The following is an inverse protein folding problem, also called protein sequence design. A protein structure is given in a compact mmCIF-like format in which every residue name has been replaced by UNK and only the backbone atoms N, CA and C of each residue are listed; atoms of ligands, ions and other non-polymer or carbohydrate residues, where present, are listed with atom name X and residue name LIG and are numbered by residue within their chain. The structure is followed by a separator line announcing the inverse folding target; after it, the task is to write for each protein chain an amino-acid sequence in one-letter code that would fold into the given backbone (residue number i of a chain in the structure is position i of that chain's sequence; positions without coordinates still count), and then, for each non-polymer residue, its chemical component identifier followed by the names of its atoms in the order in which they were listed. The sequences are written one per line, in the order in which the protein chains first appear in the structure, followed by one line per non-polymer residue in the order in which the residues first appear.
data_IF_736297703324
#
_entry.id   IF_736297703324
#
_cell.length_a   1.000
_cell.length_b   1.000
_cell.length_c   1.000
_cell.angle_alpha   90.00
_cell.angle_beta   90.00
_cell.angle_gamma   90.00
#
_symmetry.space_group_name_H-M   'P 1'
#
loop_
_entity.id
_entity.type
_entity.pdbx_description
1 polymer ?
#
# COMPACT_ATOMS: atom_id res chain seq x y z
N UNK A 1 -23.11 12.46 -11.47
CA UNK A 1 -22.10 14.13 -11.18
C UNK A 1 -20.94 13.81 -12.19
N UNK A 2 -20.80 15.11 -12.72
CA UNK A 2 -20.21 15.56 -13.57
C UNK A 2 -19.51 16.36 -13.25
N UNK A 3 -18.04 16.23 -13.54
CA UNK A 3 -16.95 17.27 -13.03
C UNK A 3 -16.33 18.29 -13.83
N UNK A 4 -16.52 18.78 -12.85
CA UNK A 4 -16.36 20.34 -13.14
C UNK A 4 -14.60 20.55 -13.52
N UNK A 5 -14.56 21.57 -14.71
CA UNK A 5 -12.84 21.93 -15.03
C UNK A 5 -12.73 22.23 -13.08
N UNK A 6 -13.07 23.30 -12.45
CA UNK A 6 -12.72 23.82 -11.07
C UNK A 6 -12.49 22.04 -10.14
N UNK A 7 -13.62 21.14 -10.49
CA UNK A 7 -12.91 19.96 -9.16
C UNK A 7 -11.51 19.77 -9.94
N UNK A 8 -11.40 18.91 -11.20
CA UNK A 8 -10.29 18.75 -11.36
C UNK A 8 -9.05 19.85 -11.45
N UNK A 9 -8.65 20.63 -11.75
CA UNK A 9 -7.86 21.59 -10.24
C UNK A 9 -7.23 21.33 -9.24
N UNK A 10 -8.76 21.25 -8.45
CA UNK A 10 -8.83 21.38 -7.21
C UNK A 10 -7.73 19.74 -7.29
N UNK A 11 -8.34 18.59 -7.94
CA UNK A 11 -7.69 17.41 -7.63
C UNK A 11 -6.49 17.34 -8.06
N UNK A 12 -6.32 17.69 -8.81
CA UNK A 12 -4.53 18.34 -9.22
C UNK A 12 -3.74 18.61 -8.50
N UNK A 13 -4.20 19.64 -7.40
CA UNK A 13 -3.50 20.43 -6.27
C UNK A 13 -3.31 19.31 -5.37
N UNK A 14 -4.75 18.84 -5.03
CA UNK A 14 -4.65 18.36 -3.81
C UNK A 14 -3.29 16.93 -4.15
N UNK A 15 -3.23 16.14 -5.44
CA UNK A 15 -2.68 15.29 -5.69
C UNK A 15 -1.06 15.99 -5.65
N UNK A 16 -0.66 16.79 -5.81
CA UNK A 16 0.87 17.95 -6.07
C UNK A 16 0.77 17.95 -3.91
N UNK A 17 0.01 18.57 -3.56
CA UNK A 17 0.26 18.52 -2.35
C UNK A 17 0.49 17.33 -1.14
N UNK A 18 0.04 16.04 -1.60
CA UNK A 18 0.29 14.99 -1.21
C UNK A 18 1.50 14.40 -1.42
N UNK A 19 1.70 14.86 -2.58
CA UNK A 19 3.16 14.52 -3.53
C UNK A 19 4.60 14.97 -2.59
N UNK A 20 4.21 16.43 -2.00
CA UNK A 20 4.92 17.40 -1.77
C UNK A 20 5.01 17.18 -0.41
N UNK A 21 4.11 16.53 1.06
CA UNK A 21 4.02 16.30 2.00
C UNK A 21 4.39 14.70 2.35
N UNK A 22 5.07 14.05 1.54
CA UNK A 22 5.71 12.77 1.59
C UNK A 22 6.98 13.14 1.92
N UNK A 23 7.43 12.20 3.09
CA UNK A 23 8.70 12.25 3.86
C UNK A 23 9.71 10.92 3.34
N UNK A 24 10.41 10.75 2.95
CA UNK A 24 11.19 9.85 2.75
C UNK A 24 12.29 9.33 4.57
N UNK A 25 11.94 8.95 5.18
CA UNK A 25 12.58 8.70 6.20
C UNK A 25 14.24 7.93 6.31
N UNK A 26 14.14 6.82 5.38
CA UNK A 26 15.11 6.18 5.04
C UNK A 26 15.22 5.64 3.62
N UNK A 27 16.21 5.67 3.05
CA UNK A 27 16.51 5.00 1.41
C UNK A 27 18.12 4.35 1.18
N UNK A 28 18.36 3.70 2.66
CA UNK A 28 19.77 2.84 2.33
C UNK A 28 19.52 1.92 1.35
N UNK A 29 20.90 2.22 0.36
CA UNK A 29 20.95 1.11 -0.44
C UNK A 29 19.96 1.23 -2.15
N UNK A 30 19.27 2.62 -1.72
CA UNK A 30 18.72 2.98 -3.40
C UNK A 30 17.10 1.86 -3.47
N UNK A 31 16.93 1.54 -2.18
CA UNK A 31 15.67 0.47 -2.81
C UNK A 31 14.46 1.64 -3.77
N UNK A 32 14.21 2.56 -3.63
CA UNK A 32 13.29 3.71 -4.16
C UNK A 32 14.36 4.59 -4.76
N UNK A 33 14.11 5.01 -6.23
CA UNK A 33 12.55 4.71 -6.50
C UNK A 33 12.25 2.86 -7.26
N UNK A 34 10.91 2.42 -7.30
CA UNK A 34 10.49 1.33 -7.89
C UNK A 34 10.29 1.26 -9.60
N UNK A 35 11.43 1.28 -10.37
CA UNK A 35 11.56 1.75 -11.72
C UNK A 35 11.19 0.10 -12.28
N UNK A 36 10.30 0.44 -13.74
CA UNK A 36 10.55 -0.92 -14.24
C UNK A 36 11.42 -1.92 -14.59
N UNK A 37 11.46 -2.87 -14.86
CA UNK A 37 12.22 -4.00 -15.18
C UNK A 37 12.82 -3.53 -16.56
N UNK A 38 14.29 -3.84 -16.78
CA UNK A 38 15.35 -3.48 -18.45
C UNK A 38 14.60 -3.48 -19.45
N UNK A 39 13.44 -4.68 -19.41
CA UNK A 39 13.18 -4.91 -20.96
C UNK A 39 11.53 -3.60 -20.98
N UNK A 40 11.38 -2.97 -19.80
CA UNK A 40 10.39 -1.96 -19.56
C UNK A 40 8.79 -2.31 -19.63
N UNK A 41 9.30 -3.64 -18.63
CA UNK A 41 7.97 -3.99 -18.16
C UNK A 41 7.66 -3.70 -16.93
N UNK A 42 6.39 -3.69 -16.50
CA UNK A 42 6.27 -3.15 -14.59
C UNK A 42 6.85 -4.05 -14.02
N UNK A 43 7.44 -3.81 -12.91
CA UNK A 43 8.23 -4.45 -11.81
C UNK A 43 7.06 -4.80 -11.00
N UNK A 44 6.74 -6.66 -11.27
CA UNK A 44 6.24 -6.98 -9.93
C UNK A 44 6.59 -6.89 -8.09
N UNK A 45 5.37 -6.35 -8.03
CA UNK A 45 5.80 -6.21 -6.37
C UNK A 45 4.36 -7.09 -5.32
N UNK A 46 5.04 -7.50 -4.46
CA UNK A 46 3.97 -8.47 -3.22
C UNK A 46 3.75 -6.88 -2.41
N UNK A 47 2.54 -6.79 -2.19
CA UNK A 47 1.75 -5.47 -1.36
C UNK A 47 1.02 -5.90 -0.34
N UNK A 48 1.48 -5.82 0.94
CA UNK A 48 1.41 -6.05 2.49
C UNK A 48 1.18 -5.20 2.99
N UNK A 49 -0.21 -5.83 4.28
CA UNK A 49 -0.57 -4.57 5.09
C UNK A 49 -2.55 -4.35 4.50
N UNK A 50 -3.50 -4.34 5.87
CA UNK A 50 -5.10 -3.79 5.10
C UNK A 50 -4.60 -2.43 5.23
N UNK A 51 -3.65 -1.31 5.27
CA UNK A 51 -3.38 0.00 4.78
C UNK A 51 -3.79 0.27 3.04
N UNK A 52 -3.49 -0.61 2.41
CA UNK A 52 -3.19 -0.52 1.63
C UNK A 52 -4.72 -0.45 0.88
N UNK A 53 -5.75 -0.84 1.19
CA UNK A 53 -7.13 -1.31 1.23
C UNK A 53 -8.19 -0.29 1.83
N UNK A 54 -7.57 0.18 3.13
CA UNK A 54 -8.39 0.71 4.35
C UNK A 54 -7.69 2.21 3.85
N UNK A 55 -8.05 3.49 3.52
CA UNK A 55 -7.87 4.78 3.39
C UNK A 55 -8.78 5.39 4.72
N UNK A 56 -8.36 5.12 5.74
CA UNK A 56 -8.58 6.21 6.97
C UNK A 56 -8.25 7.42 6.81
N UNK A 57 -9.45 8.42 6.96
CA UNK A 57 -8.88 9.48 6.95
C UNK A 57 -9.35 10.23 8.03
N UNK A 58 -10.32 9.64 8.66
CA UNK A 58 -10.46 10.47 10.24
C UNK A 58 -11.72 9.44 11.13
N UNK A 59 -10.86 9.08 12.32
CA UNK A 59 -12.04 8.28 13.15
C UNK A 59 -12.95 8.44 13.42
N UNK A 60 -14.02 9.49 12.91
CA UNK A 60 -15.64 10.01 12.87
C UNK A 60 -16.28 9.81 11.50
N UNK A 61 -15.75 9.54 10.18
CA UNK A 61 -15.60 8.82 9.07
C UNK A 61 -16.52 7.35 8.89
N UNK A 62 -17.75 7.29 8.91
CA UNK A 62 -17.81 5.91 8.80
C UNK A 62 -18.72 5.34 7.43
N UNK A 63 -18.17 6.62 6.84
CA UNK A 63 -18.30 6.59 5.36
C UNK A 63 -18.19 6.10 4.27
N UNK A 64 -17.91 5.28 3.98
CA UNK A 64 -16.86 4.11 3.14
C UNK A 64 -16.70 5.49 1.73
N UNK A 65 -15.67 5.94 2.16
CA UNK A 65 -14.55 7.19 1.10
C UNK A 65 -14.79 6.43 -0.33
N UNK A 66 -15.31 7.35 -1.09
CA UNK A 66 -15.53 7.34 -2.62
C UNK A 66 -14.31 7.19 -3.62
N UNK A 67 -13.06 7.62 -3.04
CA UNK A 67 -11.83 7.71 -3.45
C UNK A 67 -11.20 6.34 -3.40
N UNK A 68 -9.90 6.23 -4.06
CA UNK A 68 -9.33 5.06 -4.48
C UNK A 68 -8.35 4.77 -3.35
N UNK A 69 -7.88 3.57 -3.26
CA UNK A 69 -6.92 3.18 -1.99
C UNK A 69 -5.70 2.75 -2.90
N UNK A 70 -4.48 2.87 -2.19
CA UNK A 70 -3.28 2.73 -2.22
C UNK A 70 -3.04 1.21 -3.53
N UNK A 71 -3.66 0.47 -2.97
CA UNK A 71 -3.57 -0.39 -3.93
C UNK A 71 -4.19 -0.23 -5.39
N UNK A 72 -5.37 0.18 -5.79
CA UNK A 72 -6.01 0.51 -6.85
C UNK A 72 -5.01 1.59 -7.81
N UNK A 73 -4.46 2.66 -6.43
CA UNK A 73 -3.37 3.56 -7.33
C UNK A 73 -2.20 2.40 -7.78
N UNK A 74 -1.65 1.70 -7.00
CA UNK A 74 -0.54 1.21 -7.41
C UNK A 74 -0.91 0.09 -9.09
N UNK A 75 -2.12 -0.40 -8.84
CA UNK A 75 -2.47 -1.36 -9.92
C UNK A 75 -2.82 -0.44 -11.24
N UNK A 76 -2.98 1.23 -11.11
CA UNK A 76 -2.91 1.78 -12.00
C UNK A 76 -1.76 2.96 -12.55
N UNK A 77 -0.78 2.30 -12.30
CA UNK A 77 0.95 2.02 -12.36
C UNK A 77 1.40 1.85 -13.24
N UNK A 78 2.21 2.57 -14.05
CA UNK A 78 2.72 2.35 -15.30
C UNK A 78 4.29 1.40 -15.23
N UNK A 79 4.50 1.88 -13.86
CA UNK A 79 6.23 1.53 -13.26
C UNK A 79 6.29 -0.29 -12.24
N UNK A 80 4.86 -0.15 -12.50
CA UNK A 80 4.69 -1.60 -10.79
C UNK A 80 3.79 -2.20 -11.34
N UNK A 81 3.69 -3.50 -10.93
CA UNK A 81 2.46 -4.27 -11.10
C UNK A 81 2.32 -5.21 -9.77
N UNK A 82 1.28 -4.91 -9.17
CA UNK A 82 0.73 -5.65 -7.43
C UNK A 82 0.36 -7.25 -8.29
N UNK A 83 0.98 -7.96 -6.93
CA UNK A 83 0.59 -9.56 -7.23
C UNK A 83 -1.03 -9.86 -6.96
N UNK A 84 -1.84 -10.31 -7.56
CA UNK A 84 -2.93 -9.93 -7.84
C UNK A 84 -3.25 -11.43 -7.17
N UNK A 85 -3.03 -12.51 -6.69
CA UNK A 85 -3.62 -13.12 -5.37
C UNK A 85 -3.24 -12.74 -4.17
N UNK A 86 -2.16 -11.93 -3.81
CA UNK A 86 -1.95 -11.42 -2.49
C UNK A 86 -3.01 -9.85 -2.64
N UNK A 87 -3.36 -9.24 -3.52
CA UNK A 87 -4.53 -8.25 -3.12
C UNK A 87 -6.17 -8.64 -3.42
N UNK A 88 -6.47 -10.05 -4.11
CA UNK A 88 -7.14 -10.04 -3.80
C UNK A 88 -7.62 -11.01 -2.47
N UNK A 89 -6.80 -11.32 -1.75
CA UNK A 89 -6.70 -11.81 -0.29
C UNK A 89 -6.78 -10.38 0.58
N UNK A 90 -6.47 -9.68 0.38
CA UNK A 90 -6.55 -8.65 0.92
C UNK A 90 -8.15 -7.70 1.10
N UNK A 91 -8.29 -7.84 0.08
CA UNK A 91 -9.86 -7.79 -0.72
C UNK A 91 -11.25 -8.15 0.05
N UNK A 92 -10.57 -9.87 0.45
CA UNK A 92 -11.41 -10.24 1.05
C UNK A 92 -11.52 -10.28 1.79
N UNK A 93 -10.47 -9.86 2.63
CA UNK A 93 -10.21 -9.54 3.91
C UNK A 93 -10.96 -8.58 4.46
N UNK A 94 -11.19 -7.14 3.60
CA UNK A 94 -11.77 -5.95 3.73
C UNK A 94 -13.06 -6.12 3.55
N UNK A 95 -13.32 -7.30 3.24
CA UNK A 95 -14.63 -7.14 2.80
C UNK A 95 -15.67 -7.76 4.13
N UNK A 96 -15.10 -8.92 4.17
CA UNK A 96 -14.72 -9.42 6.05
C UNK A 96 -14.86 -8.84 7.12
N UNK A 97 -14.03 -8.25 7.67
CA UNK A 97 -13.40 -7.19 8.25
C UNK A 97 -13.37 -5.96 8.10
N UNK A 98 -14.08 -4.71 7.45
CA UNK A 98 -14.33 -3.38 7.09
C UNK A 98 -13.33 -2.71 8.48
N UNK A 99 -13.24 -3.22 9.40
CA UNK A 99 -12.68 -2.23 10.96
C UNK A 99 -10.91 -3.28 10.83
N UNK A 100 -11.19 -4.38 10.46
CA UNK A 100 -9.71 -5.07 10.68
C UNK A 100 -8.78 -5.37 9.49
N UNK A 101 -9.64 -6.00 8.81
CA UNK A 101 -9.24 -6.40 7.18
C UNK A 101 -7.66 -6.89 7.19
N UNK A 102 -6.94 -7.51 7.94
CA UNK A 102 -5.49 -7.64 8.05
C UNK A 102 -5.59 -9.52 7.92
N UNK A 103 -4.79 -9.76 6.83
CA UNK A 103 -3.93 -10.95 6.83
C UNK A 103 -3.26 -11.44 7.56
N UNK A 104 -3.92 -12.99 8.17
CA UNK A 104 -2.60 -13.68 9.12
C UNK A 104 -1.39 -13.74 8.65
N UNK A 105 -0.53 -13.35 8.87
CA UNK A 105 0.98 -13.22 7.86
C UNK A 105 1.76 -14.44 8.20
N UNK A 106 1.09 -15.51 9.29
CA UNK A 106 1.87 -16.87 9.25
C UNK A 106 0.89 -17.36 7.79
N UNK A 107 -0.11 -17.31 7.31
CA UNK A 107 -0.78 -17.80 6.15
C UNK A 107 -0.54 -17.40 4.77
N UNK A 108 0.31 -16.36 5.06
CA UNK A 108 1.03 -15.64 3.67
C UNK A 108 2.24 -17.06 3.45
N UNK A 109 1.89 -17.20 1.92
CA UNK A 109 3.28 -17.97 1.07
C UNK A 109 4.34 -16.79 0.44
N UNK A 110 5.24 -16.53 1.74
CA UNK A 110 6.59 -15.94 0.84
C UNK A 110 7.73 -16.38 0.26
N UNK A 111 7.42 -17.90 0.39
CA UNK A 111 8.16 -17.99 -0.71
C UNK A 111 8.03 -18.21 -2.07
N UNK A 112 6.63 -18.44 -2.67
CA UNK A 112 6.02 -17.92 -3.90
C UNK A 112 6.19 -17.06 -3.75
N UNK A 113 5.49 -15.72 -3.21
CA UNK A 113 5.55 -14.23 -3.18
C UNK A 113 7.14 -13.65 -3.78
N UNK A 114 8.09 -14.24 -3.08
CA UNK A 114 9.39 -13.98 -3.31
C UNK A 114 9.65 -14.14 -4.86
N UNK A 115 9.46 -15.51 -5.06
CA UNK A 115 9.77 -15.77 -6.59
C UNK A 115 8.93 -14.89 -7.75
N UNK A 116 7.72 -14.59 -7.46
CA UNK A 116 7.35 -13.93 -8.55
C UNK A 116 7.07 -12.59 -8.36
N UNK A 117 7.76 -12.05 -7.44
CA UNK A 117 7.73 -10.22 -7.25
C UNK A 117 9.19 -10.02 -6.59
N UNK A 118 9.31 -8.72 -7.63
CA UNK A 118 10.95 -8.50 -6.85
C UNK A 118 11.17 -7.34 -6.18
N UNK A 119 9.93 -6.93 -5.40
CA UNK A 119 10.12 -6.26 -4.41
C UNK A 119 8.45 -6.15 -3.84
N UNK A 120 9.05 -6.15 -2.21
CA UNK A 120 7.58 -5.61 -1.43
C UNK A 120 7.68 -4.36 -1.18
N UNK A 121 6.35 -4.16 -0.61
CA UNK A 121 5.82 -3.07 0.09
C UNK A 121 4.82 -3.26 1.50
N UNK A 122 4.78 -2.58 2.12
CA UNK A 122 4.28 -3.17 3.26
C UNK A 122 3.45 -1.56 3.70
N UNK A 123 2.36 -1.37 3.79
CA UNK A 123 1.57 -0.51 3.58
C UNK A 123 0.69 -0.83 5.14
N UNK A 124 0.90 0.34 6.29
CA UNK A 124 0.67 0.45 7.73
C UNK A 124 -0.35 1.85 7.53
N UNK A 125 -1.35 1.61 8.36
CA UNK A 125 -1.70 2.90 8.53
C UNK A 125 -2.98 3.37 9.93
N UNK A 126 -2.96 4.57 10.06
CA UNK A 126 -3.53 5.11 11.29
C UNK A 126 -4.49 6.13 11.02
N UNK A 127 -5.55 6.24 11.63
CA UNK A 127 -6.43 6.92 12.11
C UNK A 127 -6.08 7.91 12.63
N UNK A 128 -6.40 9.42 11.84
CA UNK A 128 -6.38 10.83 12.38
C UNK A 128 -6.43 11.04 14.30
N UNK A 129 -5.39 11.10 14.43
CA UNK A 129 -5.21 11.42 16.06
C UNK A 129 -4.94 10.03 16.76
N UNK A 130 -4.91 9.08 16.17
CA UNK A 130 -4.53 7.71 16.62
C UNK A 130 -2.62 7.63 16.20
N UNK A 131 -1.83 7.96 17.77
CA UNK A 131 -0.50 7.85 18.04
C UNK A 131 0.30 6.60 18.51
N UNK A 132 -0.88 5.66 18.50
CA UNK A 132 -0.71 4.28 19.34
C UNK A 132 0.47 4.02 18.15
N UNK A 133 1.69 2.90 19.27
CA UNK A 133 3.05 2.43 18.16
C UNK A 133 2.69 1.25 17.39
N UNK A 134 3.23 0.80 16.20
CA UNK A 134 3.11 -0.19 15.53
C UNK A 134 2.69 -1.26 16.91
N UNK A 135 1.79 -2.32 16.57
CA UNK A 135 1.06 -3.43 16.95
C UNK A 135 2.33 -4.91 17.06
N UNK A 136 2.27 -5.85 17.56
CA UNK A 136 2.79 -7.09 17.71
C UNK A 136 2.95 -7.51 15.97
N UNK A 137 1.60 -7.73 15.81
CA UNK A 137 1.25 -8.41 14.42
C UNK A 137 2.05 -7.50 13.27
N UNK A 138 1.84 -5.87 13.46
CA UNK A 138 2.23 -5.12 12.72
C UNK A 138 3.49 -5.46 12.38
N UNK A 139 4.45 -5.57 13.39
CA UNK A 139 5.76 -5.45 13.84
C UNK A 139 6.05 -6.94 13.19
N UNK A 140 5.47 -8.12 13.65
CA UNK A 140 6.04 -9.32 12.77
C UNK A 140 5.94 -9.39 11.29
N UNK A 141 4.38 -9.17 10.85
CA UNK A 141 4.81 -9.31 8.90
C UNK A 141 5.97 -8.10 8.76
N UNK A 142 5.97 -6.87 9.28
CA UNK A 142 7.18 -6.23 8.84
C UNK A 142 8.24 -6.82 8.36
N UNK A 143 8.88 -7.53 9.77
CA UNK A 143 10.02 -8.65 10.17
C UNK A 143 9.80 -9.95 9.40
N UNK A 144 8.84 -10.47 8.75
CA UNK A 144 8.85 -11.74 8.04
C UNK A 144 8.80 -11.16 6.25
N UNK A 145 8.22 -10.21 6.20
CA UNK A 145 8.32 -9.41 4.79
C UNK A 145 9.96 -8.87 4.38
N UNK A 146 10.40 -8.36 5.38
CA UNK A 146 12.06 -7.74 5.39
C UNK A 146 13.21 -8.93 4.93
N UNK A 147 12.89 -10.05 6.03
CA UNK A 147 13.80 -11.33 6.35
C UNK A 147 13.11 -12.06 4.57
N UNK A 148 12.03 -11.69 4.08
CA UNK A 148 11.82 -12.59 2.92
C UNK A 148 12.63 -12.07 1.50
N UNK A 149 12.55 -10.58 1.40
CA UNK A 149 12.54 -9.66 0.07
C UNK A 149 13.86 -9.06 0.31
N UNK A 150 14.98 -8.72 -0.30
CA UNK A 150 15.70 -7.61 -0.75
C UNK A 150 15.86 -6.75 -0.43
N UNK A 151 14.70 -6.31 -1.09
CA UNK A 151 13.84 -4.63 -1.70
C UNK A 151 12.21 -4.73 -0.73
N UNK A 152 12.62 -3.96 0.23
CA UNK A 152 11.14 -3.88 1.10
C UNK A 152 11.48 -2.35 0.93
N UNK A 153 10.04 -1.87 1.16
CA UNK A 153 9.43 -0.46 0.89
C UNK A 153 8.48 -0.32 2.06
N UNK A 154 8.49 0.47 3.35
CA UNK A 154 7.34 0.08 4.69
C UNK A 154 6.96 2.21 3.93
N UNK A 155 5.64 1.78 4.57
CA UNK A 155 4.96 3.02 3.79
C UNK A 155 4.12 2.81 5.54
N UNK A 156 3.88 4.48 6.14
CA UNK A 156 3.61 4.71 7.41
C UNK A 156 2.39 5.80 7.35
#
# INVERSE_FOLDING_TARGET
MEITPRMSDHALLARAAAAGSMVLLKNTGGTLPLLPLEDGTPMPVAVFGAGQIRTCLCAADIHPWRGGNILDALCQSRRIVPDGLLAHRYRNAALKDPLGGEVDAAALDLSRLREENAAAIVVVSRADGDMRPLTADELALIARVRAAFERTVLVL
#
